data_IF_610305427668
#
_entry.id   IF_610305427668
#
_cell.length_a   1.000
_cell.length_b   1.000
_cell.length_c   1.000
_cell.angle_alpha   90.00
_cell.angle_beta   90.00
_cell.angle_gamma   90.00
#
_symmetry.space_group_name_H-M   'P 1'
#
loop_
_entity.id
_entity.type
_entity.pdbx_description
1 polymer ?
#
# COMPACT_ATOMS: atom_id res chain seq x y z
N UNK A 1 -4.69 15.48 14.18
CA UNK A 1 -4.42 13.87 13.69
C UNK A 1 -3.46 13.32 14.31
N UNK A 2 -3.04 12.27 15.52
CA UNK A 2 -2.22 12.02 16.21
C UNK A 2 -2.04 10.36 16.42
N UNK A 3 -0.98 9.82 15.45
CA UNK A 3 -1.12 8.25 15.42
C UNK A 3 -1.06 7.87 16.52
N UNK A 4 -0.80 8.92 17.92
CA UNK A 4 -0.56 8.44 19.24
C UNK A 4 -2.04 7.75 19.60
N UNK A 5 -3.33 8.76 19.44
CA UNK A 5 -4.59 8.06 19.07
C UNK A 5 -5.01 7.05 19.01
N UNK A 6 -4.53 6.89 17.36
CA UNK A 6 -5.09 5.52 16.87
C UNK A 6 -4.57 4.32 17.47
N UNK A 7 -2.91 4.34 17.59
CA UNK A 7 -2.22 3.15 18.46
C UNK A 7 -3.07 2.81 19.88
N UNK A 8 -3.21 4.15 20.35
CA UNK A 8 -4.15 3.99 21.90
C UNK A 8 -5.67 3.32 21.82
N UNK A 9 -6.35 3.47 20.61
CA UNK A 9 -7.69 2.83 20.29
C UNK A 9 -7.21 1.45 20.01
N UNK A 10 -6.71 0.70 19.23
CA UNK A 10 -6.42 -0.32 18.84
C UNK A 10 -5.94 -1.18 20.07
N UNK A 11 -5.21 -0.34 21.25
CA UNK A 11 -4.48 -0.93 22.46
C UNK A 11 -6.05 -1.21 23.05
N UNK A 12 -7.38 -0.03 23.12
CA UNK A 12 -7.83 -0.37 23.94
C UNK A 12 -9.34 -1.40 23.42
N UNK A 13 -9.30 -1.02 22.45
CA UNK A 13 -10.61 -1.91 21.17
C UNK A 13 -10.01 -3.25 20.72
N UNK A 14 -8.64 -3.69 20.56
CA UNK A 14 -8.04 -4.78 20.08
C UNK A 14 -8.31 -4.44 18.46
N UNK A 15 -8.05 -5.83 17.55
CA UNK A 15 -8.27 -5.31 16.32
C UNK A 15 -9.20 -6.20 16.08
N UNK A 16 -9.77 -6.21 14.80
CA UNK A 16 -10.88 -7.19 14.12
C UNK A 16 -10.41 -8.29 13.32
N UNK A 17 -11.22 -9.26 14.06
CA UNK A 17 -10.84 -10.69 13.15
C UNK A 17 -10.26 -10.66 11.75
N UNK A 18 -9.56 -11.43 11.32
CA UNK A 18 -8.23 -11.10 9.98
C UNK A 18 -7.75 -9.98 9.61
N UNK A 19 -7.41 -9.68 10.91
CA UNK A 19 -6.67 -7.58 10.34
C UNK A 19 -5.65 -7.98 11.55
N UNK A 20 -4.10 -8.15 10.65
CA UNK A 20 -3.11 -8.22 11.63
C UNK A 20 -1.98 -6.47 11.59
N UNK A 21 -2.67 -5.94 11.37
CA UNK A 21 -2.01 -5.09 11.39
C UNK A 21 -2.90 -3.73 10.31
N UNK A 22 -2.54 -2.40 10.80
CA UNK A 22 -3.22 -1.12 9.76
C UNK A 22 -1.76 -0.64 9.23
N UNK A 23 -1.85 -0.79 8.22
CA UNK A 23 -1.02 0.33 6.87
C UNK A 23 -1.32 1.99 7.34
N UNK A 24 -0.52 2.37 7.61
CA UNK A 24 -1.02 4.19 7.10
C UNK A 24 0.00 5.04 7.20
N UNK A 25 -0.54 5.72 5.91
CA UNK A 25 0.31 6.54 4.96
C UNK A 25 -0.71 7.99 5.06
N UNK A 26 0.66 9.14 5.75
CA UNK A 26 0.22 10.24 5.89
C UNK A 26 0.55 11.56 5.11
N UNK A 27 -0.15 11.98 4.39
CA UNK A 27 0.60 13.13 3.66
C UNK A 27 1.68 13.68 4.05
N UNK A 28 2.78 14.49 3.42
CA UNK A 28 3.51 15.40 3.91
C UNK A 28 2.68 16.63 4.01
N UNK A 29 1.44 17.25 3.37
CA UNK A 29 0.88 18.22 3.68
C UNK A 29 -0.38 18.35 4.60
N UNK A 30 -0.17 16.80 5.34
CA UNK A 30 -1.35 16.42 6.02
C UNK A 30 -1.39 17.73 7.13
N UNK A 31 -2.66 18.15 7.71
CA UNK A 31 -3.42 18.90 9.15
C UNK A 31 -3.83 18.72 10.03
N UNK A 32 -4.27 18.64 10.99
CA UNK A 32 -4.98 18.13 12.00
C UNK A 32 -6.05 17.69 11.86
N UNK A 33 -7.15 18.40 10.40
CA UNK A 33 -8.36 18.34 10.09
C UNK A 33 -7.95 17.27 8.68
N UNK A 34 -7.42 16.76 8.01
CA UNK A 34 -7.13 16.33 7.10
C UNK A 34 -7.85 14.86 7.13
N UNK A 35 -8.89 14.38 6.01
CA UNK A 35 -9.49 13.27 6.40
C UNK A 35 -8.84 12.25 6.11
N UNK A 36 -9.83 11.58 6.42
CA UNK A 36 -8.94 9.92 7.53
C UNK A 36 -9.91 9.09 6.36
N UNK A 37 -9.53 7.89 5.24
CA UNK A 37 -9.79 7.12 4.58
C UNK A 37 -9.85 5.69 4.77
N UNK A 38 -10.86 5.17 4.71
CA UNK A 38 -10.18 3.36 5.17
C UNK A 38 -10.09 3.02 3.86
N UNK A 39 -9.00 1.87 3.22
CA UNK A 39 -8.71 2.51 2.44
C UNK A 39 -8.53 0.29 1.89
N UNK A 40 -8.06 -0.19 0.33
CA UNK A 40 -7.69 -1.48 0.24
C UNK A 40 -5.56 -0.96 -0.10
N UNK A 41 -5.15 -1.80 0.11
CA UNK A 41 -3.77 -2.14 -1.01
C UNK A 41 -4.01 -1.67 -2.40
N UNK A 42 -3.04 -0.88 -2.72
CA UNK A 42 -2.52 -0.71 -4.20
C UNK A 42 -1.85 -2.01 -5.07
N UNK A 43 -2.20 -2.20 -5.76
CA UNK A 43 -1.76 -3.71 -6.36
C UNK A 43 -0.33 -2.90 -7.15
N UNK A 44 0.16 -1.75 -7.74
CA UNK A 44 1.27 -1.51 -7.79
C UNK A 44 1.20 -0.12 -8.30
N UNK A 45 2.57 0.96 -7.51
CA UNK A 45 2.34 2.06 -7.47
C UNK A 45 3.73 2.53 -8.59
N UNK A 46 4.14 1.93 -9.27
CA UNK A 46 5.67 1.90 -10.26
C UNK A 46 5.35 1.08 -11.57
N UNK A 47 5.45 2.04 -12.89
CA UNK A 47 5.92 1.24 -13.75
C UNK A 47 7.60 0.64 -14.03
N UNK A 48 7.89 -0.45 -13.68
CA UNK A 48 9.12 -0.96 -13.75
C UNK A 48 9.92 -0.60 -14.94
N UNK A 49 10.96 0.24 -14.90
CA UNK A 49 12.25 0.25 -15.69
C UNK A 49 13.61 -0.09 -15.45
N UNK A 50 13.82 -0.46 -16.62
CA UNK A 50 15.57 -1.00 -16.11
C UNK A 50 16.45 -0.34 -17.42
N UNK A 51 17.42 0.30 -16.46
CA UNK A 51 18.11 0.85 -17.79
C UNK A 51 19.89 0.52 -16.66
N UNK A 52 20.41 -0.05 -18.17
CA UNK A 52 21.77 -1.01 -18.38
C UNK A 52 22.52 0.98 -18.20
N UNK A 53 23.43 0.77 -17.46
CA UNK A 53 24.68 1.68 -17.27
C UNK A 53 26.41 1.24 -17.22
N UNK A 54 26.84 1.85 -17.40
CA UNK A 54 28.62 1.28 -17.15
C UNK A 54 28.92 2.12 -15.88
N UNK A 55 29.78 1.18 -14.84
CA UNK A 55 30.76 1.59 -14.36
C UNK A 55 31.84 2.14 -14.78
N UNK A 56 32.85 3.24 -14.29
CA UNK A 56 33.79 3.56 -14.39
C UNK A 56 35.17 3.12 -15.33
N UNK A 57 35.02 1.16 -14.74
CA UNK A 57 35.79 0.15 -15.15
C UNK A 57 35.47 -0.53 -16.64
N UNK A 58 34.13 0.07 -16.84
CA UNK A 58 33.18 -0.11 -18.25
C UNK A 58 32.46 -1.76 -17.82
N UNK A 59 32.03 -1.94 -16.82
CA UNK A 59 31.52 -3.02 -16.33
C UNK A 59 30.09 -2.83 -16.10
N UNK A 60 28.97 -3.38 -16.49
CA UNK A 60 27.71 -3.30 -17.04
C UNK A 60 26.55 -3.35 -15.07
N UNK A 61 26.18 -2.02 -14.98
CA UNK A 61 25.21 -2.02 -13.66
C UNK A 61 23.85 -1.66 -14.34
N UNK A 62 22.59 -2.90 -13.56
CA UNK A 62 21.02 -1.96 -13.72
C UNK A 62 20.83 -1.02 -12.76
N UNK A 63 20.12 -0.32 -13.17
CA UNK A 63 19.44 0.65 -12.44
C UNK A 63 17.59 0.76 -12.75
N UNK A 64 16.96 0.13 -11.42
CA UNK A 64 15.78 -0.07 -11.25
C UNK A 64 15.03 1.13 -11.35
N UNK A 65 14.63 1.39 -12.17
CA UNK A 65 13.66 3.11 -12.44
C UNK A 65 12.54 2.90 -12.39
N UNK A 66 11.42 3.68 -12.81
CA UNK A 66 9.83 3.79 -12.70
C UNK A 66 9.34 4.78 -12.43
N UNK A 67 8.51 5.19 -13.29
CA UNK A 67 7.55 6.62 -13.45
C UNK A 67 6.39 5.82 -12.23
N UNK A 68 5.52 7.08 -11.99
CA UNK A 68 4.43 6.74 -10.62
C UNK A 68 3.08 6.23 -11.49
N UNK A 69 2.47 5.48 -11.18
CA UNK A 69 1.15 5.26 -12.25
C UNK A 69 0.45 6.44 -10.94
N UNK A 70 0.26 7.33 -12.39
CA UNK A 70 -0.37 8.36 -11.45
C UNK A 70 -2.29 8.16 -11.44
N UNK A 71 -2.56 7.40 -12.10
CA UNK A 71 -4.49 7.06 -11.74
C UNK A 71 -4.34 5.51 -11.24
N UNK A 72 -4.54 5.15 -9.95
CA UNK A 72 -4.65 4.20 -8.84
C UNK A 72 -6.51 4.33 -8.89
N UNK A 73 -7.05 3.07 -8.58
CA UNK A 73 -8.28 2.90 -8.61
C UNK A 73 -8.42 3.30 -7.09
N UNK A 74 -10.20 4.06 -7.25
CA UNK A 74 -10.59 4.64 -5.90
C UNK A 74 -10.86 3.59 -4.76
N UNK A 75 -10.49 3.82 -3.65
CA UNK A 75 -10.74 3.42 -2.52
C UNK A 75 -9.29 3.25 -1.94
N UNK A 76 -7.66 2.96 -2.85
CA UNK A 76 -6.72 2.62 -2.73
C UNK A 76 -6.56 3.18 -1.38
N UNK A 77 -4.77 3.25 -1.25
CA UNK A 77 -3.75 3.75 0.27
C UNK A 77 -3.54 4.98 -1.00
N UNK A 78 -2.88 4.39 -2.34
CA UNK A 78 -2.32 5.47 -2.99
C UNK A 78 -3.55 6.72 -3.61
N UNK A 79 -4.74 5.97 -4.07
CA UNK A 79 -5.36 7.24 -4.78
C UNK A 79 -6.01 7.70 -3.34
N UNK A 80 -6.19 7.50 -1.86
CA UNK A 80 -6.50 8.21 -0.53
C UNK A 80 -5.08 9.23 -0.62
N UNK A 81 -3.82 9.45 -0.85
CA UNK A 81 -2.45 10.25 -0.22
C UNK A 81 -2.19 10.74 -2.06
N UNK A 82 -2.50 10.08 -3.59
CA UNK A 82 -1.93 11.10 -4.61
C UNK A 82 -2.68 11.73 -5.10
N UNK A 83 -4.05 11.63 -5.22
CA UNK A 83 -5.27 12.60 -5.58
C UNK A 83 -6.22 13.09 -4.91
N UNK A 84 -6.39 12.67 -3.25
CA UNK A 84 -7.64 12.93 -2.62
C UNK A 84 -7.01 14.02 -1.39
N UNK A 85 -4.94 13.88 -1.34
CA UNK A 85 -4.94 14.06 0.14
C UNK A 85 -5.02 13.95 1.41
N UNK A 86 -5.78 13.03 1.29
CA UNK A 86 -6.06 12.04 2.68
C UNK A 86 -5.61 10.95 3.40
N UNK A 87 -5.98 11.07 4.46
CA UNK A 87 -4.86 9.97 5.04
C UNK A 87 -5.74 8.37 5.22
N UNK A 88 -4.10 7.48 4.74
CA UNK A 88 -4.72 6.13 4.53
C UNK A 88 -4.51 5.65 5.39
N UNK A 89 -5.78 4.41 5.69
CA UNK A 89 -5.50 3.22 6.62
C UNK A 89 -5.80 2.39 6.01
N UNK A 90 -5.02 1.19 5.95
CA UNK A 90 -4.79 0.00 5.25
C UNK A 90 -5.58 -0.73 6.35
N UNK A 91 -6.22 -1.71 6.91
CA UNK A 91 -6.02 -3.21 6.96
C UNK A 91 -5.46 -4.16 6.35
N UNK A 92 -5.09 -4.65 6.90
CA UNK A 92 -3.79 -6.14 6.62
C UNK A 92 -4.12 -7.01 7.02
N UNK A 93 -4.11 -8.40 6.20
CA UNK A 93 -4.02 -9.84 7.11
C UNK A 93 -2.57 -10.06 6.55
N UNK A 94 -1.83 -10.53 7.13
CA UNK A 94 -0.76 -11.46 7.12
C UNK A 94 -1.58 -12.55 6.15
N UNK A 95 -2.17 -13.55 6.34
CA UNK A 95 -2.72 -14.78 5.85
C UNK A 95 -2.93 -14.72 4.27
N UNK A 96 -2.08 -15.18 3.70
CA UNK A 96 -1.95 -14.30 1.93
C UNK A 96 -2.52 -15.99 1.16
N UNK A 97 -3.43 -16.48 1.63
CA UNK A 97 -4.15 -18.13 1.32
C UNK A 97 -4.75 -17.08 0.20
N UNK A 98 -4.80 -17.32 -0.95
CA UNK A 98 -5.87 -16.92 -1.82
C UNK A 98 -7.35 -16.74 -1.81
N UNK A 99 -7.96 -15.60 -1.52
CA UNK A 99 -9.42 -15.61 -1.19
C UNK A 99 -10.34 -16.41 -2.45
N UNK A 100 -10.57 -17.14 -2.37
CA UNK A 100 -11.04 -18.34 -3.54
C UNK A 100 -11.47 -19.10 -3.38
N UNK A 101 -12.74 -19.98 -4.20
CA UNK A 101 -13.12 -20.66 -4.02
C UNK A 101 -11.76 -21.95 -4.56
N UNK A 102 -11.74 -22.87 -3.64
CA UNK A 102 -10.66 -23.74 -4.20
C UNK A 102 -11.16 -24.70 -5.46
N UNK A 103 -12.45 -25.08 -5.18
CA UNK A 103 -13.03 -25.48 -6.46
C UNK A 103 -12.35 -25.13 -8.04
N UNK A 104 -12.40 -23.79 -7.62
CA UNK A 104 -11.21 -22.81 -8.77
C UNK A 104 -10.00 -23.86 -9.36
N UNK A 105 -9.23 -24.72 -8.52
CA UNK A 105 -7.68 -25.28 -8.62
C UNK A 105 -8.07 -26.41 -9.04
N UNK A 106 -9.35 -27.14 -8.32
CA UNK A 106 -9.35 -28.80 -8.95
C UNK A 106 -9.01 -28.66 -10.45
N UNK A 107 -9.54 -28.11 -11.18
CA UNK A 107 -9.37 -28.10 -12.94
C UNK A 107 -7.92 -28.46 -13.29
N UNK A 108 -6.96 -27.89 -12.88
CA UNK A 108 -5.36 -28.26 -12.88
C UNK A 108 -4.59 -29.21 -12.10
N UNK A 109 -5.65 -30.09 -11.30
CA UNK A 109 -5.14 -31.44 -10.79
C UNK A 109 -5.47 -32.49 -11.46
#
# INVERSE_FOLDING_TARGET
MCIRDRARNVLRYGMPENVDLLNINIPYHAEEDTPIEITRLARKVFKTDVEERRDPRGRPYYWIAGDLIREEEEGTDVHAIMQKGHVSITPISLDSTARIEFSEIEKYL
#
